data_IF_185561124692
#
_entry.id   IF_185561124692
#
_cell.length_a   1.000
_cell.length_b   1.000
_cell.length_c   1.000
_cell.angle_alpha   90.00
_cell.angle_beta   90.00
_cell.angle_gamma   90.00
#
_symmetry.space_group_name_H-M   'P 1'
#
loop_
_entity.id
_entity.type
_entity.pdbx_description
1 polymer ?
#
# COMPACT_ATOMS: atom_id res chain seq x y z
N UNK A 1 -29.84 28.39 -21.32
CA UNK A 1 -30.56 27.81 -20.46
C UNK A 1 -29.54 27.34 -19.90
N UNK A 2 -29.08 27.61 -18.67
CA UNK A 2 -28.28 27.21 -17.36
C UNK A 2 -28.92 26.21 -16.51
N UNK A 3 -29.15 25.35 -16.39
CA UNK A 3 -29.82 24.70 -15.52
C UNK A 3 -28.88 24.30 -13.95
N UNK A 4 -29.78 25.37 -13.30
CA UNK A 4 -29.08 24.90 -12.02
C UNK A 4 -28.16 23.30 -11.44
N UNK A 5 -27.00 23.53 -11.04
CA UNK A 5 -26.64 22.08 -10.91
C UNK A 5 -27.12 21.82 -9.38
N UNK A 6 -27.28 20.72 -8.90
CA UNK A 6 -27.96 20.51 -7.73
C UNK A 6 -26.52 20.41 -6.48
N UNK A 7 -27.30 20.57 -5.20
CA UNK A 7 -26.10 20.78 -4.31
C UNK A 7 -25.20 19.57 -4.28
N UNK A 8 -25.59 18.18 -4.29
CA UNK A 8 -24.71 17.49 -4.35
C UNK A 8 -23.96 17.03 -5.79
N UNK A 9 -23.83 17.67 -7.15
CA UNK A 9 -23.35 17.79 -8.38
C UNK A 9 -22.31 18.96 -8.06
N UNK A 10 -22.43 19.69 -7.49
CA UNK A 10 -21.40 20.68 -6.80
C UNK A 10 -20.46 20.58 -5.96
N UNK A 11 -20.75 19.50 -4.85
CA UNK A 11 -19.54 19.34 -3.59
C UNK A 11 -19.13 18.12 -4.54
N UNK A 12 -19.68 17.12 -5.50
CA UNK A 12 -18.80 16.53 -6.21
C UNK A 12 -17.85 17.41 -7.30
N UNK A 13 -18.27 18.10 -7.86
CA UNK A 13 -17.17 19.22 -8.91
C UNK A 13 -15.94 19.26 -8.19
N UNK A 14 -16.63 20.35 -6.36
CA UNK A 14 -15.61 20.62 -5.90
C UNK A 14 -14.65 19.39 -5.86
N UNK A 15 -14.92 18.41 -4.89
CA UNK A 15 -14.06 17.40 -4.56
C UNK A 15 -13.22 16.96 -5.74
N UNK A 16 -13.75 16.89 -7.23
CA UNK A 16 -13.03 16.21 -8.26
C UNK A 16 -12.12 17.29 -8.57
N UNK A 17 -12.46 18.58 -8.80
CA UNK A 17 -11.33 19.75 -9.19
C UNK A 17 -10.18 19.67 -8.12
N UNK A 18 -10.66 19.37 -6.34
CA UNK A 18 -9.51 19.28 -5.37
C UNK A 18 -8.93 18.30 -5.79
N UNK A 19 -9.30 16.81 -5.58
CA UNK A 19 -8.72 16.16 -6.07
C UNK A 19 -7.29 16.02 -7.17
N UNK A 20 -8.28 16.40 -8.43
CA UNK A 20 -7.28 17.24 -9.56
C UNK A 20 -6.31 18.31 -9.16
N UNK A 21 -6.38 18.92 -8.27
CA UNK A 21 -5.19 20.00 -8.39
C UNK A 21 -4.15 19.65 -6.89
N UNK A 22 -4.49 19.14 -6.01
CA UNK A 22 -3.80 18.68 -4.62
C UNK A 22 -3.65 17.49 -4.52
N UNK A 23 -4.16 16.53 -4.94
CA UNK A 23 -4.47 15.00 -4.55
C UNK A 23 -3.90 14.27 -5.88
N UNK A 24 -4.07 12.96 -5.37
CA UNK A 24 -3.67 12.10 -6.78
C UNK A 24 -4.68 11.68 -7.92
N UNK A 25 -5.21 12.71 -7.93
CA UNK A 25 -6.40 12.61 -9.31
C UNK A 25 -7.44 11.61 -8.74
N UNK A 26 -8.07 11.22 -10.03
CA UNK A 26 -8.99 9.89 -9.84
C UNK A 26 -8.85 8.66 -8.86
N UNK A 27 -7.16 8.35 -8.81
CA UNK A 27 -6.97 7.41 -7.79
C UNK A 27 -6.98 7.89 -6.32
N UNK A 28 -6.97 9.07 -5.59
CA UNK A 28 -7.74 9.57 -4.47
C UNK A 28 -8.87 8.81 -3.82
N UNK A 29 -9.79 8.18 -4.53
CA UNK A 29 -10.91 7.12 -4.18
C UNK A 29 -10.91 6.31 -4.14
N UNK A 30 -9.65 5.44 -4.37
CA UNK A 30 -9.37 4.34 -4.23
C UNK A 30 -8.29 4.47 -2.97
N UNK A 31 -7.51 5.35 -2.79
CA UNK A 31 -6.46 5.67 -1.54
C UNK A 31 -7.22 5.38 -0.17
N UNK A 32 -8.64 6.33 -0.41
CA UNK A 32 -9.39 7.13 0.14
C UNK A 32 -10.51 5.67 1.09
N UNK A 33 -10.60 4.97 0.33
CA UNK A 33 -11.64 3.57 0.44
C UNK A 33 -10.43 2.78 1.63
N UNK A 34 -10.37 2.37 2.50
CA UNK A 34 -9.45 1.55 3.33
C UNK A 34 -9.39 -0.07 3.04
N UNK A 35 -10.73 -0.49 2.85
CA UNK A 35 -10.71 -2.26 2.48
C UNK A 35 -9.81 -2.42 1.36
N UNK A 36 -9.33 -1.21 0.60
CA UNK A 36 -8.76 -1.56 -0.73
C UNK A 36 -7.39 -1.87 -0.37
N UNK A 37 -6.77 -2.98 -0.75
CA UNK A 37 -5.00 -3.35 -0.76
C UNK A 37 -3.75 -3.52 -1.90
N UNK A 38 -4.53 -3.17 -2.78
CA UNK A 38 -3.53 -2.48 -4.01
C UNK A 38 -4.58 -2.18 -5.07
N UNK A 39 -3.75 -1.43 -5.58
CA UNK A 39 -4.20 -0.25 -7.18
C UNK A 39 -3.29 -0.82 -7.80
N UNK A 40 -3.55 -0.60 -9.05
CA UNK A 40 -3.02 -1.01 -10.31
C UNK A 40 -3.28 -0.80 -11.66
N UNK A 41 -2.46 0.59 -12.36
CA UNK A 41 -3.40 1.15 -13.16
C UNK A 41 -1.92 0.35 -14.54
N UNK A 42 -2.56 0.69 -15.56
CA UNK A 42 -2.28 0.15 -17.20
C UNK A 42 -2.51 0.86 -17.85
N UNK A 43 -1.45 2.06 -17.73
CA UNK A 43 -1.02 3.39 -19.00
C UNK A 43 -2.96 3.64 -18.73
N UNK A 44 -3.55 4.21 -19.64
CA UNK A 44 -5.23 4.45 -20.29
C UNK A 44 -5.86 3.53 -20.31
N UNK A 45 -5.58 2.90 -20.51
CA UNK A 45 -6.60 1.12 -20.92
C UNK A 45 -7.27 1.11 -19.54
N UNK A 46 -6.61 0.98 -18.62
CA UNK A 46 -7.50 0.46 -17.21
C UNK A 46 -6.79 1.02 -15.68
N UNK A 47 -8.02 1.07 -14.85
CA UNK A 47 -7.43 0.52 -13.78
C UNK A 47 -8.04 -0.90 -12.61
N UNK A 48 -7.49 -1.41 -11.95
CA UNK A 48 -7.76 -2.03 -11.08
C UNK A 48 -7.13 -2.31 -10.23
N UNK A 49 -8.16 -2.54 -8.96
CA UNK A 49 -8.01 -2.39 -7.53
C UNK A 49 -8.16 -3.97 -6.69
N UNK A 50 -7.59 -4.52 -5.49
CA UNK A 50 -7.88 -5.40 -4.55
C UNK A 50 -8.57 -4.75 -3.34
N UNK A 51 -9.44 -5.73 -3.24
CA UNK A 51 -10.79 -5.68 -2.11
C UNK A 51 -10.92 -6.85 -1.47
N UNK A 52 -10.82 -7.02 -0.43
CA UNK A 52 -11.09 -8.77 0.31
C UNK A 52 -10.13 -10.10 -0.24
N UNK A 53 -9.02 -9.65 -1.26
CA UNK A 53 -8.60 -10.41 -2.00
C UNK A 53 -9.05 -11.15 -3.03
N UNK A 54 -10.12 -10.26 -3.60
CA UNK A 54 -10.17 -10.06 -5.02
C UNK A 54 -9.95 -9.21 -5.71
N UNK A 55 -9.61 -9.55 -7.31
CA UNK A 55 -9.49 -8.21 -8.03
C UNK A 55 -10.99 -7.64 -9.29
N UNK A 56 -10.82 -6.46 -8.95
CA UNK A 56 -11.66 -5.36 -9.65
C UNK A 56 -11.25 -4.65 -10.97
N UNK A 57 -11.93 -5.01 -11.53
CA UNK A 57 -12.01 -3.08 -12.54
C UNK A 57 -12.85 -2.29 -11.75
N UNK A 58 -11.86 -1.38 -11.90
CA UNK A 58 -12.81 0.30 -11.80
C UNK A 58 -13.24 0.87 -13.01
N UNK A 59 -14.34 1.41 -12.67
CA UNK A 59 -14.92 2.12 -14.04
C UNK A 59 -14.21 3.04 -15.03
N UNK A 60 -13.27 4.05 -13.75
CA UNK A 60 -12.93 5.15 -14.03
C UNK A 60 -11.04 4.65 -14.78
N UNK A 61 -11.16 5.41 -15.59
CA UNK A 61 -9.87 5.40 -16.36
C UNK A 61 -8.91 6.93 -16.14
N UNK A 62 -8.02 6.89 -16.91
CA UNK A 62 -6.85 7.75 -17.25
C UNK A 62 -7.48 8.21 -18.78
N UNK A 63 -8.30 10.13 -18.71
CA UNK A 63 -8.29 10.36 -20.23
C UNK A 63 -7.09 10.51 -20.85
N UNK A 64 -6.13 10.71 -20.44
CA UNK A 64 -5.06 11.19 -21.40
C UNK A 64 -3.60 10.65 -20.74
N UNK A 65 -2.88 10.34 -21.09
CA UNK A 65 -1.36 9.52 -21.04
C UNK A 65 -0.60 11.05 -20.15
N UNK A 66 -1.09 12.30 -20.71
CA UNK A 66 -0.56 13.20 -19.59
C UNK A 66 -0.87 13.24 -18.50
N UNK A 67 -2.22 13.33 -18.07
CA UNK A 67 -3.00 13.01 -16.83
C UNK A 67 -2.37 12.44 -15.82
N UNK A 68 -2.04 11.00 -16.48
CA UNK A 68 -1.47 9.90 -15.73
C UNK A 68 0.15 10.06 -15.65
N UNK A 69 0.84 10.93 -16.40
CA UNK A 69 2.38 11.50 -16.35
C UNK A 69 1.99 12.43 -14.62
N UNK A 70 1.14 13.63 -14.96
CA UNK A 70 0.96 14.69 -13.71
C UNK A 70 0.94 14.23 -12.35
N UNK A 71 0.24 12.67 -12.22
CA UNK A 71 0.03 12.18 -10.94
C UNK A 71 1.16 11.51 -10.85
N UNK A 72 2.12 10.45 -11.39
CA UNK A 72 3.17 9.99 -11.52
C UNK A 72 4.19 11.03 -11.13
N UNK A 73 4.66 12.34 -11.60
CA UNK A 73 5.63 12.88 -11.22
C UNK A 73 5.11 13.87 -9.66
N UNK A 74 3.69 13.85 -9.43
CA UNK A 74 3.39 14.45 -8.11
C UNK A 74 3.53 12.92 -6.86
N UNK A 75 3.74 12.07 -7.30
CA UNK A 75 4.28 10.71 -6.08
C UNK A 75 5.66 10.91 -6.04
N UNK A 76 6.03 10.75 -7.41
CA UNK A 76 7.80 10.59 -7.18
C UNK A 76 8.28 12.21 -6.87
N UNK A 77 8.13 13.64 -6.89
CA UNK A 77 8.60 14.85 -6.17
C UNK A 77 8.17 14.99 -4.75
N UNK A 78 6.99 14.28 -4.46
CA UNK A 78 6.56 14.23 -3.11
C UNK A 78 7.52 13.08 -2.46
N UNK A 79 8.25 12.55 -3.08
CA UNK A 79 9.22 11.24 -2.38
C UNK A 79 10.65 11.88 -2.64
N UNK A 80 10.83 12.60 -3.27
CA UNK A 80 11.99 13.17 -3.44
C UNK A 80 12.70 12.29 -4.59
N UNK A 81 12.28 11.71 -5.23
CA UNK A 81 12.54 10.99 -6.83
C UNK A 81 12.42 11.16 -7.87
N UNK A 82 13.02 11.45 -8.34
CA UNK A 82 12.73 11.45 -10.33
C UNK A 82 12.43 10.35 -11.01
N UNK A 83 11.73 10.15 -11.79
CA UNK A 83 11.13 8.92 -12.91
C UNK A 83 10.67 9.90 -14.47
N UNK A 84 11.66 9.68 -14.91
CA UNK A 84 11.75 9.66 -16.65
C UNK A 84 12.31 8.78 -17.64
N UNK A 85 12.15 9.27 -18.63
CA UNK A 85 12.89 8.11 -19.58
C UNK A 85 14.48 7.27 -19.05
N UNK A 86 14.86 8.02 -18.60
CA UNK A 86 16.90 7.89 -18.46
C UNK A 86 16.40 6.69 -16.87
N UNK A 87 15.64 7.56 -16.05
CA UNK A 87 15.05 6.35 -14.92
C UNK A 87 13.87 5.91 -14.86
N UNK A 88 13.24 5.09 -15.70
CA UNK A 88 12.07 4.32 -15.80
C UNK A 88 11.65 4.02 -15.08
N UNK A 89 12.30 2.87 -13.80
CA UNK A 89 11.62 2.58 -12.94
C UNK A 89 12.06 3.31 -11.84
N UNK A 90 10.77 3.66 -10.82
CA UNK A 90 10.88 3.93 -9.45
C UNK A 90 9.89 3.37 -8.38
N UNK A 91 10.65 3.10 -7.36
CA UNK A 91 10.18 2.12 -6.40
C UNK A 91 10.29 3.68 -4.37
N UNK A 92 8.81 3.73 -4.80
CA UNK A 92 8.63 5.09 -3.47
C UNK A 92 7.44 4.81 -2.85
N UNK A 93 7.05 5.90 -2.10
CA UNK A 93 6.05 5.42 -0.91
C UNK A 93 5.55 6.92 -1.33
N UNK A 94 3.91 6.86 -0.57
CA UNK A 94 3.23 7.75 -0.39
C UNK A 94 3.36 8.31 0.94
N UNK A 95 2.94 9.85 1.39
CA UNK A 95 2.47 9.97 2.95
C UNK A 95 2.06 8.93 3.65
N UNK A 96 1.10 8.46 3.35
CA UNK A 96 0.29 7.09 4.04
C UNK A 96 1.38 6.03 4.15
N UNK A 97 2.64 5.58 4.01
CA UNK A 97 3.85 4.90 4.06
C UNK A 97 3.25 3.79 2.76
N UNK A 98 2.13 3.86 2.33
CA UNK A 98 1.72 2.84 0.75
C UNK A 98 2.86 2.74 -0.16
N UNK A 99 3.31 1.44 -0.84
CA UNK A 99 4.25 1.48 -1.32
C UNK A 99 4.24 1.45 -3.12
N UNK A 100 4.81 2.38 -3.70
CA UNK A 100 4.41 2.90 -4.85
C UNK A 100 5.53 1.93 -5.99
N UNK A 101 5.14 1.67 -7.41
CA UNK A 101 6.13 1.12 -7.87
C UNK A 101 5.33 1.41 -8.93
N UNK A 102 6.48 2.60 -10.03
CA UNK A 102 5.81 3.02 -11.59
C UNK A 102 7.11 2.77 -12.33
N UNK A 103 6.65 1.84 -13.23
CA UNK A 103 7.66 1.84 -14.46
C UNK A 103 6.55 2.58 -16.16
N UNK A 104 7.71 3.14 -16.79
CA UNK A 104 7.55 4.27 -17.68
C UNK A 104 8.02 3.48 -18.92
N UNK A 105 7.64 4.08 -20.18
CA UNK A 105 8.05 3.72 -21.47
C UNK A 105 9.70 3.92 -21.43
N UNK A 106 10.22 2.85 -21.90
CA UNK A 106 10.27 1.74 -23.28
C UNK A 106 9.93 0.57 -22.40
N UNK A 107 10.99 0.12 -21.07
CA UNK A 107 10.50 -1.18 -20.30
C UNK A 107 8.63 -1.70 -20.16
N UNK A 108 7.76 -0.54 -19.79
CA UNK A 108 6.53 -0.66 -19.87
C UNK A 108 5.98 -0.94 -21.13
N UNK A 109 6.14 -1.97 -22.07
CA UNK A 109 5.16 -1.69 -23.71
C UNK A 109 4.39 -1.49 -23.58
N UNK A 110 3.19 -1.72 -22.75
CA UNK A 110 1.55 -1.69 -22.90
C UNK A 110 1.26 0.10 -22.76
N UNK A 111 2.19 0.56 -22.26
CA UNK A 111 1.97 1.85 -21.43
C UNK A 111 2.62 1.61 -19.91
N UNK A 112 2.78 3.25 -19.51
CA UNK A 112 3.05 3.59 -18.14
C UNK A 112 2.25 2.64 -16.84
N UNK A 113 3.34 1.95 -16.12
CA UNK A 113 2.28 0.61 -15.31
C UNK A 113 2.65 1.73 -13.89
N UNK A 114 2.03 1.71 -13.56
CA UNK A 114 1.15 2.17 -11.87
C UNK A 114 0.94 1.23 -10.69
N UNK A 115 1.53 1.02 -9.85
CA UNK A 115 1.46 -0.27 -8.58
C UNK A 115 1.23 0.89 -6.96
N UNK A 116 0.45 0.63 -6.64
CA UNK A 116 -0.13 0.91 -5.00
C UNK A 116 -0.44 -0.22 -4.07
N UNK A 117 0.58 -0.70 -3.29
CA UNK A 117 0.38 -1.63 -2.38
C UNK A 117 -0.09 -0.73 -1.02
N UNK A 118 -1.20 -0.75 -0.88
CA UNK A 118 -1.10 -0.53 0.86
C UNK A 118 -1.02 -1.20 2.07
N UNK A 119 -0.42 -0.83 3.03
CA UNK A 119 -0.01 -1.35 4.25
C UNK A 119 -1.95 -1.59 5.19
N UNK A 120 -1.93 -2.62 5.89
CA UNK A 120 -2.92 -2.09 6.58
C UNK A 120 -2.80 -0.94 7.70
N UNK A 121 -3.37 -0.04 7.95
CA UNK A 121 -3.30 0.74 9.39
C UNK A 121 -3.29 0.02 10.40
N UNK A 122 -3.74 -0.80 11.12
CA UNK A 122 -3.42 -1.50 12.15
C UNK A 122 -2.82 -2.94 11.55
N UNK A 123 -1.07 -2.88 11.95
CA UNK A 123 -0.79 -4.61 11.39
C UNK A 123 -2.15 -5.61 12.74
N UNK A 124 -1.74 -6.78 11.83
CA UNK A 124 -2.48 -7.94 12.29
C UNK A 124 -1.95 -8.29 13.74
N UNK A 125 -2.01 -8.64 14.82
CA UNK A 125 -1.68 -8.92 15.94
C UNK A 125 -2.24 -10.03 16.20
N UNK A 126 -0.71 -11.32 17.27
CA UNK A 126 -0.93 -12.30 17.52
C UNK A 126 -2.44 -12.52 18.16
N UNK A 127 -3.21 -12.02 18.92
CA UNK A 127 -4.57 -12.10 19.04
C UNK A 127 -5.12 -12.17 18.13
N UNK A 128 -5.53 -11.48 17.25
CA UNK A 128 -5.87 -11.80 15.74
C UNK A 128 -5.86 -12.99 14.98
N UNK A 129 -5.08 -13.47 15.42
CA UNK A 129 -4.79 -14.38 14.70
C UNK A 129 -4.80 -15.87 15.23
N UNK A 130 -5.15 -15.89 16.71
CA UNK A 130 -5.48 -16.99 17.54
C UNK A 130 -7.14 -17.17 17.13
N UNK A 131 -7.91 -15.46 17.42
CA UNK A 131 -8.95 -15.62 16.78
C UNK A 131 -9.62 -16.39 15.96
N UNK A 132 -8.33 -15.99 14.81
CA UNK A 132 -8.93 -16.13 13.23
C UNK A 132 -8.73 -17.93 13.06
N UNK A 133 -8.25 -18.26 14.38
CA UNK A 133 -7.78 -19.89 14.67
C UNK A 133 -6.69 -20.17 13.38
N UNK A 134 -5.38 -19.27 13.00
CA UNK A 134 -4.49 -19.38 12.12
C UNK A 134 -3.48 -20.00 12.98
N UNK A 135 -3.34 -19.99 14.31
CA UNK A 135 -2.43 -20.48 15.56
C UNK A 135 -3.04 -20.77 16.60
N UNK A 136 -2.97 -21.30 17.34
CA UNK A 136 -3.27 -21.76 18.56
C UNK A 136 -2.91 -20.88 19.74
N UNK A 137 -3.18 -20.97 20.67
CA UNK A 137 -2.71 -20.01 22.39
C UNK A 137 -1.64 -21.12 22.49
N UNK A 138 -1.45 -22.19 22.84
CA UNK A 138 -0.45 -23.08 23.20
C UNK A 138 0.87 -22.83 22.13
N UNK A 139 0.66 -22.27 20.71
CA UNK A 139 1.59 -22.56 19.94
C UNK A 139 1.99 -20.72 19.95
N UNK A 140 1.29 -19.79 19.98
CA UNK A 140 1.63 -18.58 20.32
C UNK A 140 2.54 -18.02 21.72
N UNK A 141 1.74 -18.49 22.65
CA UNK A 141 2.27 -18.91 24.05
C UNK A 141 4.30 -19.32 24.00
N UNK A 142 4.39 -20.79 23.24
CA UNK A 142 5.35 -21.25 22.78
C UNK A 142 6.07 -20.21 21.92
N UNK A 143 5.79 -19.89 20.86
CA UNK A 143 6.60 -18.93 20.37
C UNK A 143 6.91 -17.45 21.06
N UNK A 144 6.33 -16.74 21.58
CA UNK A 144 6.50 -15.97 22.91
C UNK A 144 7.60 -16.31 23.79
N UNK A 145 8.06 -17.71 24.45
CA UNK A 145 9.23 -17.86 24.99
C UNK A 145 10.42 -17.74 24.58
N UNK A 146 10.33 -18.19 22.98
CA UNK A 146 11.21 -18.39 21.76
C UNK A 146 11.98 -17.12 21.63
N UNK A 147 10.87 -15.99 21.82
CA UNK A 147 11.37 -14.18 20.91
C UNK A 147 11.92 -14.12 22.24
N UNK A 148 11.28 -14.29 23.50
CA UNK A 148 11.98 -13.36 24.73
C UNK A 148 13.36 -14.10 24.85
N UNK A 149 13.70 -15.40 24.50
CA UNK A 149 14.75 -16.17 25.13
C UNK A 149 16.07 -15.64 23.90
N UNK A 150 15.33 -15.05 22.79
CA UNK A 150 16.22 -14.59 21.61
C UNK A 150 16.46 -15.40 20.86
N UNK A 151 15.61 -17.01 20.39
CA UNK A 151 16.25 -17.93 19.05
C UNK A 151 15.91 -17.03 18.13
N UNK A 152 16.78 -17.60 17.22
CA UNK A 152 16.76 -17.48 15.49
C UNK A 152 15.28 -18.46 15.26
N UNK A 153 14.50 -17.05 14.78
CA UNK A 153 13.09 -17.62 14.02
C UNK A 153 13.36 -17.37 12.86
N UNK A 154 12.79 -18.41 11.42
CA UNK A 154 12.77 -18.27 10.41
C UNK A 154 11.09 -18.32 10.03
N UNK A 155 10.74 -17.62 9.45
CA UNK A 155 8.99 -17.59 8.81
C UNK A 155 9.27 -18.13 7.26
N UNK A 156 8.77 -18.98 6.77
CA UNK A 156 8.96 -19.53 5.28
C UNK A 156 7.85 -20.05 4.95
N UNK A 157 7.30 -19.59 3.51
CA UNK A 157 5.92 -19.86 3.03
C UNK A 157 5.79 -19.14 1.74
N UNK A 158 5.07 -19.08 0.67
CA UNK A 158 4.46 -18.49 -0.66
C UNK A 158 4.25 -17.30 -0.44
N UNK A 159 4.07 -16.48 -1.59
CA UNK A 159 3.71 -15.11 -2.20
C UNK A 159 2.12 -15.36 -1.29
N UNK A 160 2.12 -14.19 -0.45
CA UNK A 160 0.45 -14.18 0.05
C UNK A 160 0.13 -15.04 1.52
N UNK A 161 0.98 -15.93 1.73
CA UNK A 161 0.81 -17.23 2.74
C UNK A 161 0.64 -16.10 4.17
N UNK A 162 1.26 -14.44 4.30
CA UNK A 162 1.04 -14.13 5.59
C UNK A 162 2.48 -14.00 6.05
N UNK A 163 3.83 -14.54 5.71
CA UNK A 163 4.69 -14.63 6.31
C UNK A 163 5.25 -13.16 7.18
N UNK A 164 4.85 -11.70 6.51
CA UNK A 164 5.03 -10.27 6.85
C UNK A 164 4.05 -10.22 7.99
N UNK A 165 2.73 -10.65 7.82
CA UNK A 165 2.09 -10.67 8.65
C UNK A 165 1.95 -11.19 10.29
N UNK A 166 2.63 -12.47 9.98
CA UNK A 166 2.92 -13.16 11.28
C UNK A 166 4.12 -13.00 11.64
N UNK A 167 5.36 -12.27 11.20
CA UNK A 167 6.68 -12.01 11.39
C UNK A 167 6.13 -10.47 12.19
N UNK A 168 5.29 -9.55 11.65
CA UNK A 168 4.28 -8.63 12.48
C UNK A 168 3.87 -8.78 13.97
N UNK A 169 3.09 -10.12 13.93
CA UNK A 169 2.85 -10.67 15.27
C UNK A 169 3.78 -11.38 16.22
N UNK A 170 4.64 -11.72 15.63
CA UNK A 170 5.54 -12.32 16.55
C UNK A 170 6.57 -10.61 17.20
N UNK A 171 6.77 -10.49 16.54
CA UNK A 171 7.46 -8.70 17.09
C UNK A 171 6.94 -8.18 18.44
N UNK A 172 5.47 -8.06 18.56
CA UNK A 172 4.63 -7.84 19.52
C UNK A 172 5.75 -8.79 20.87
N UNK A 173 6.10 -9.66 21.07
CA UNK A 173 7.07 -10.67 21.76
C UNK A 173 8.07 -10.05 22.20
N UNK A 174 8.65 -9.22 21.00
CA UNK A 174 10.16 -8.72 21.79
C UNK A 174 10.20 -7.44 22.41
N UNK A 175 10.94 -8.16 23.64
CA UNK A 175 11.39 -7.28 25.21
C UNK A 175 11.27 -5.55 24.75
N UNK A 176 10.39 -4.71 25.13
CA UNK A 176 10.80 -3.67 24.89
C UNK A 176 12.38 -2.84 25.32
N UNK A 177 12.89 -3.58 26.14
CA UNK A 177 14.65 -3.03 26.25
C UNK A 177 15.45 -3.15 24.95
N UNK A 178 15.44 -4.35 24.45
CA UNK A 178 15.81 -4.28 23.05
C UNK A 178 16.35 -3.65 22.04
N UNK A 179 16.62 -3.96 21.27
CA UNK A 179 16.90 -2.81 20.35
C UNK A 179 17.17 -3.46 18.77
N UNK A 180 16.07 -3.44 18.32
CA UNK A 180 15.33 -3.86 16.85
C UNK A 180 16.36 -3.01 15.55
N UNK A 181 16.93 -3.51 14.88
CA UNK A 181 17.31 -3.59 13.88
C UNK A 181 16.77 -4.31 12.66
N UNK A 182 16.03 -3.49 11.52
CA UNK A 182 15.27 -4.32 10.47
C UNK A 182 15.69 -3.95 9.22
N UNK A 183 16.34 -5.34 8.36
CA UNK A 183 16.43 -5.30 6.90
C UNK A 183 15.70 -5.89 6.20
N UNK A 184 15.26 -4.79 5.17
CA UNK A 184 14.10 -5.19 4.28
C UNK A 184 14.52 -4.38 2.75
N UNK A 185 13.94 -5.34 2.01
CA UNK A 185 13.93 -4.88 0.49
C UNK A 185 13.04 -3.65 0.38
N UNK A 186 12.09 -3.43 1.65
CA UNK A 186 10.61 -2.45 1.19
C UNK A 186 10.40 -2.87 2.93
N UNK A 187 10.13 -1.58 3.88
CA UNK A 187 10.10 -1.68 4.75
C UNK A 187 8.44 -1.75 4.79
N UNK A 188 7.82 -3.07 5.27
CA UNK A 188 6.70 -3.75 5.48
C UNK A 188 6.34 -4.26 7.31
N UNK A 189 7.50 -3.99 7.86
CA UNK A 189 7.37 -4.59 9.47
C UNK A 189 7.26 -3.26 9.96
N UNK A 190 6.01 -3.54 10.80
CA UNK A 190 5.64 -2.71 11.78
C UNK A 190 5.75 -2.95 13.09
N UNK A 191 6.46 -2.43 13.63
CA UNK A 191 7.25 -2.57 15.10
C UNK A 191 6.74 -1.83 16.07
N UNK A 192 5.24 -2.32 16.87
CA UNK A 192 4.86 -1.39 17.69
C UNK A 192 5.31 -1.63 18.68
N UNK A 193 5.03 -0.49 19.70
CA UNK A 193 5.49 -0.46 21.09
C UNK A 193 7.02 -0.63 21.20
N UNK A 194 7.80 -0.78 20.13
CA UNK A 194 9.06 -0.63 20.51
C UNK A 194 9.86 0.48 20.67
N UNK A 195 10.86 1.43 20.98
CA UNK A 195 11.20 2.74 21.90
C UNK A 195 12.59 3.01 20.99
N UNK A 196 12.47 2.68 19.53
CA UNK A 196 13.62 2.70 18.54
C UNK A 196 13.24 2.12 17.04
#
# INVERSE_FOLDING_TARGET
HRMPMSISMRQNLIREIFHSLRRLDILQELIEDADITEIMVNGTKGIFYEKAGRLYQWEKHFTSEEKLQDVIQQIAGGSNRMVNELHPIVDTRLPDGSRVNIVLKPIAIDGTALSIRRFPKEPIRMQTLIEWGSISREVADFLKHLVCAGYNIFVSGGTGSGKTTFLNALSEFIPKEERVVTIEDSAELQLLGLPN
#
